data_IF_693618307454
#
_entry.id   IF_693618307454
#
_cell.length_a   1.000
_cell.length_b   1.000
_cell.length_c   1.000
_cell.angle_alpha   90.00
_cell.angle_beta   90.00
_cell.angle_gamma   90.00
#
_symmetry.space_group_name_H-M   'P 1'
#
loop_
_entity.id
_entity.type
_entity.pdbx_description
1 polymer ?
#
# COMPACT_ATOMS: atom_id res chain seq x y z
N UNK A 1 34.22 -48.15 -37.05
CA UNK A 1 32.92 -47.33 -36.94
C UNK A 1 32.61 -47.45 -35.44
N UNK A 2 31.62 -47.01 -34.66
CA UNK A 2 31.22 -46.95 -33.49
C UNK A 2 31.36 -45.74 -32.47
N UNK A 3 31.20 -44.52 -32.85
CA UNK A 3 31.46 -43.46 -32.06
C UNK A 3 30.51 -43.48 -30.64
N UNK A 4 30.52 -43.72 -29.31
CA UNK A 4 30.01 -43.38 -28.64
C UNK A 4 29.54 -42.24 -27.97
N UNK A 5 28.97 -41.24 -27.59
CA UNK A 5 28.08 -40.85 -27.44
C UNK A 5 27.94 -39.91 -25.69
N UNK A 6 29.35 -39.45 -25.63
CA UNK A 6 29.50 -39.20 -24.30
C UNK A 6 28.10 -37.63 -23.59
N UNK A 7 27.22 -38.43 -23.33
CA UNK A 7 26.10 -37.49 -22.72
C UNK A 7 26.20 -36.91 -21.26
N UNK A 8 27.28 -35.89 -21.35
CA UNK A 8 27.03 -34.72 -20.22
C UNK A 8 25.61 -34.72 -19.68
N UNK A 9 25.46 -34.98 -18.34
CA UNK A 9 24.21 -35.06 -17.51
C UNK A 9 24.77 -33.41 -16.76
N UNK A 10 24.42 -32.16 -17.39
CA UNK A 10 24.65 -31.40 -16.47
C UNK A 10 23.24 -31.36 -15.08
N UNK A 11 23.81 -31.28 -14.74
CA UNK A 11 22.67 -31.37 -12.98
C UNK A 11 22.84 -29.56 -13.13
N UNK A 12 21.78 -29.06 -13.33
CA UNK A 12 20.79 -27.92 -13.37
C UNK A 12 20.48 -27.94 -11.50
N UNK A 13 21.44 -27.50 -10.74
CA UNK A 13 21.75 -26.99 -9.38
C UNK A 13 20.90 -25.32 -9.54
N UNK A 14 19.19 -26.01 -9.48
CA UNK A 14 18.60 -24.75 -8.95
C UNK A 14 19.23 -23.97 -7.77
N UNK A 15 19.75 -22.64 -7.84
CA UNK A 15 19.90 -22.15 -6.83
C UNK A 15 19.17 -21.10 -6.13
N UNK A 16 18.63 -22.18 -5.26
CA UNK A 16 17.49 -21.42 -4.62
C UNK A 16 18.17 -20.18 -4.05
N UNK A 17 17.06 -18.85 -4.56
CA UNK A 17 17.89 -17.21 -4.09
C UNK A 17 17.42 -17.40 -3.01
N UNK A 18 18.43 -17.03 -1.72
CA UNK A 18 18.17 -16.66 -0.53
C UNK A 18 16.68 -15.44 -0.37
N UNK A 19 15.65 -15.81 0.64
CA UNK A 19 14.78 -15.22 0.94
C UNK A 19 15.12 -14.16 1.64
N UNK A 20 15.97 -12.96 1.03
CA UNK A 20 16.36 -11.86 1.98
C UNK A 20 15.37 -11.31 2.38
N UNK A 21 15.49 -11.33 3.50
CA UNK A 21 14.35 -10.64 4.79
C UNK A 21 14.22 -9.22 4.60
N UNK A 22 13.05 -8.63 3.94
CA UNK A 22 12.66 -7.18 4.20
C UNK A 22 13.50 -6.89 5.06
N UNK A 23 13.81 -5.39 5.42
CA UNK A 23 14.32 -4.62 6.29
C UNK A 23 13.13 -4.29 7.37
N UNK A 24 13.21 -4.61 8.41
CA UNK A 24 12.14 -3.96 9.30
C UNK A 24 11.77 -2.22 9.10
N UNK A 25 10.61 -1.81 9.13
CA UNK A 25 10.37 -0.05 8.93
C UNK A 25 11.18 0.35 9.82
N UNK A 26 11.83 0.41 11.72
CA UNK A 26 12.19 0.90 11.92
C UNK A 26 13.79 0.80 11.39
N UNK A 27 14.29 -0.51 10.46
CA UNK A 27 15.56 -0.25 10.13
C UNK A 27 15.71 0.55 8.79
N UNK A 28 14.70 0.65 8.22
CA UNK A 28 14.81 1.07 6.81
C UNK A 28 14.18 2.77 6.94
N UNK A 29 13.77 3.52 8.08
CA UNK A 29 13.55 4.39 8.12
C UNK A 29 14.34 5.17 9.55
N UNK A 30 15.82 4.22 9.48
CA UNK A 30 16.91 4.76 10.93
C UNK A 30 17.29 6.69 10.34
N UNK A 31 17.16 7.17 11.07
CA UNK A 31 17.40 8.59 10.98
C UNK A 31 16.66 9.24 10.29
N UNK A 32 15.70 8.90 10.33
CA UNK A 32 13.76 9.58 9.67
C UNK A 32 13.46 10.71 11.02
N UNK A 33 13.18 11.64 10.46
CA UNK A 33 12.11 12.98 11.18
C UNK A 33 10.73 11.67 11.53
N UNK A 34 10.28 11.07 12.35
CA UNK A 34 9.39 10.05 12.63
C UNK A 34 7.85 11.10 13.14
N UNK A 35 7.05 11.73 13.08
CA UNK A 35 5.76 12.01 13.01
C UNK A 35 4.74 11.58 13.77
N UNK A 36 4.67 11.03 14.67
CA UNK A 36 3.35 10.77 15.34
C UNK A 36 2.03 11.41 14.98
N UNK A 37 0.89 10.28 14.34
CA UNK A 37 -0.37 10.69 14.43
C UNK A 37 -0.94 9.39 14.05
N UNK A 38 -2.73 10.00 13.47
CA UNK A 38 -3.10 8.20 13.40
C UNK A 38 -2.31 7.70 12.39
N UNK A 39 -1.85 8.15 11.27
CA UNK A 39 -0.98 7.49 10.63
C UNK A 39 0.42 7.88 10.72
N UNK A 40 1.60 6.89 11.09
CA UNK A 40 2.62 7.51 11.74
C UNK A 40 3.60 8.06 10.61
N UNK A 41 3.95 9.32 10.29
CA UNK A 41 4.69 9.52 9.49
C UNK A 41 6.38 9.35 9.33
N UNK A 42 7.16 8.79 8.43
CA UNK A 42 8.31 9.10 8.41
C UNK A 42 8.98 10.37 7.18
N UNK A 43 9.53 11.22 7.36
CA UNK A 43 10.30 12.21 6.59
C UNK A 43 12.09 12.06 6.38
N UNK A 44 12.59 11.99 5.05
CA UNK A 44 13.88 11.18 4.90
C UNK A 44 13.94 12.94 4.87
N UNK A 45 14.72 13.60 5.27
CA UNK A 45 15.34 14.96 5.08
C UNK A 45 16.35 14.70 4.21
N UNK A 46 17.18 13.74 3.66
CA UNK A 46 17.84 13.50 2.41
C UNK A 46 17.24 13.42 1.26
N UNK A 47 16.26 13.22 0.98
CA UNK A 47 15.92 12.88 0.02
C UNK A 47 14.75 13.85 -0.78
N UNK A 48 13.92 14.70 0.79
CA UNK A 48 12.89 15.00 0.80
C UNK A 48 11.06 14.30 0.34
N UNK A 49 11.18 12.74 0.92
CA UNK A 49 10.80 11.96 0.99
C UNK A 49 9.57 12.16 2.36
N UNK A 50 8.39 11.58 1.93
CA UNK A 50 7.25 11.75 3.05
C UNK A 50 6.57 10.18 2.79
N UNK A 51 7.00 9.44 4.29
CA UNK A 51 6.36 7.80 3.63
C UNK A 51 5.55 7.92 5.06
N UNK A 52 4.52 7.20 4.97
CA UNK A 52 3.40 6.92 5.56
C UNK A 52 3.69 5.32 6.38
N UNK A 53 3.30 5.37 7.39
CA UNK A 53 3.23 3.82 8.10
C UNK A 53 2.17 3.38 8.29
N UNK A 54 2.16 2.28 7.85
CA UNK A 54 0.64 1.37 8.06
C UNK A 54 0.87 0.11 9.11
N UNK A 55 0.10 1.03 10.23
CA UNK A 55 0.25 0.23 11.23
C UNK A 55 -0.43 -1.09 11.50
N UNK A 56 -2.19 -1.13 10.40
CA UNK A 56 -3.04 -1.45 10.43
C UNK A 56 -4.02 -2.13 8.97
N UNK A 57 -3.88 -3.48 8.92
CA UNK A 57 -4.38 -3.87 7.36
C UNK A 57 -6.13 -3.96 7.90
N UNK A 58 -6.37 -3.75 6.68
CA UNK A 58 -7.92 -4.53 6.61
C UNK A 58 -8.91 -3.64 7.79
N UNK A 59 -8.35 -2.17 8.70
CA UNK A 59 -9.01 -1.58 9.28
C UNK A 59 -9.89 -0.15 8.26
N UNK A 60 -11.12 -0.37 8.65
CA UNK A 60 -11.37 1.09 7.69
C UNK A 60 -11.16 2.32 9.21
N UNK A 61 -11.14 3.09 8.00
CA UNK A 61 -10.84 4.82 8.44
C UNK A 61 -11.72 5.99 7.73
N UNK A 62 -11.81 7.09 7.90
CA UNK A 62 -12.31 7.90 6.86
C UNK A 62 -11.36 8.92 5.84
N UNK A 63 -11.31 8.69 4.88
CA UNK A 63 -10.39 9.51 4.03
C UNK A 63 -11.20 10.38 3.25
N UNK A 64 -10.13 11.74 3.72
CA UNK A 64 -10.57 12.80 3.41
C UNK A 64 -9.57 13.96 2.55
N UNK A 65 -9.95 14.44 1.36
CA UNK A 65 -9.32 15.27 0.83
C UNK A 65 -9.15 16.73 0.88
N UNK A 66 -8.24 17.95 1.10
CA UNK A 66 -8.60 18.78 0.88
C UNK A 66 -7.36 19.58 0.54
N UNK A 67 -7.87 20.91 -0.10
CA UNK A 67 -6.79 21.53 -0.48
C UNK A 67 -5.84 22.61 0.96
N UNK A 68 -4.69 21.81 1.39
CA UNK A 68 -3.44 22.42 2.17
C UNK A 68 -3.34 24.03 1.41
N UNK A 69 -2.97 24.34 0.26
CA UNK A 69 -2.71 25.42 -0.50
C UNK A 69 -3.52 26.09 -1.55
N UNK A 70 -3.42 27.15 -2.25
CA UNK A 70 -3.86 27.57 -3.78
C UNK A 70 -4.71 28.79 -3.46
N UNK A 71 -5.70 28.87 -4.46
CA UNK A 71 -6.52 30.28 -4.82
C UNK A 71 -7.30 30.51 -3.76
N UNK A 72 -8.03 29.14 -3.37
CA UNK A 72 -8.98 29.73 -2.09
C UNK A 72 -10.50 30.86 -3.01
N UNK A 73 -10.79 29.89 -4.20
CA UNK A 73 -11.82 29.95 -4.27
C UNK A 73 -13.37 29.24 -4.41
N UNK A 74 -14.81 29.72 -3.99
CA UNK A 74 -15.39 29.08 -3.55
C UNK A 74 -16.06 29.16 -5.15
N UNK A 75 -16.66 30.08 -5.85
CA UNK A 75 -17.02 29.63 -7.35
C UNK A 75 -16.02 28.62 -7.82
N UNK A 76 -15.17 28.58 -8.20
CA UNK A 76 -14.57 27.52 -8.74
C UNK A 76 -14.35 25.92 -7.79
N UNK A 77 -14.66 25.96 -6.55
CA UNK A 77 -14.88 24.76 -5.20
C UNK A 77 -13.40 24.45 -5.27
N UNK A 78 -12.50 25.71 -5.10
CA UNK A 78 -11.11 25.29 -5.07
C UNK A 78 -10.94 26.04 -3.38
N UNK A 79 -12.16 25.98 -2.54
CA UNK A 79 -12.06 26.50 -1.03
C UNK A 79 -11.16 25.53 0.08
N UNK A 80 -10.62 26.28 0.91
CA UNK A 80 -9.17 25.73 1.92
C UNK A 80 -9.95 25.23 2.95
N UNK A 81 -11.65 25.65 2.98
CA UNK A 81 -12.41 25.34 4.46
C UNK A 81 -13.26 23.98 3.68
N UNK A 82 -13.21 23.73 2.71
CA UNK A 82 -14.47 22.69 2.04
C UNK A 82 -13.17 21.53 1.80
N UNK A 83 -14.32 19.96 2.12
CA UNK A 83 -13.55 18.68 2.29
C UNK A 83 -13.92 18.56 0.67
N UNK A 84 -13.29 17.67 0.34
CA UNK A 84 -13.18 17.43 -1.49
C UNK A 84 -14.06 16.32 -1.05
N UNK A 85 -13.50 15.03 -1.90
CA UNK A 85 -13.67 13.87 -1.49
C UNK A 85 -13.60 13.28 -0.73
N UNK A 86 -14.54 12.29 0.06
CA UNK A 86 -15.06 11.70 1.10
C UNK A 86 -15.06 10.18 0.54
N UNK A 87 -14.33 9.34 1.54
CA UNK A 87 -14.26 8.30 1.30
C UNK A 87 -13.98 7.21 2.75
N UNK A 88 -14.80 5.57 3.10
CA UNK A 88 -14.36 4.72 3.79
C UNK A 88 -13.60 4.05 2.89
N UNK A 89 -11.67 4.22 3.71
CA UNK A 89 -11.06 3.33 3.27
C UNK A 89 -10.25 2.60 4.33
N UNK A 90 -9.75 1.45 3.93
CA UNK A 90 -8.63 0.76 3.99
C UNK A 90 -7.37 0.57 3.61
N UNK A 91 -6.27 0.23 4.36
CA UNK A 91 -5.03 -0.54 3.77
C UNK A 91 -5.34 -1.57 3.55
N UNK A 92 -4.83 -3.01 2.52
CA UNK A 92 -5.44 -3.91 2.15
C UNK A 92 -3.94 -4.63 1.19
N UNK A 93 -3.03 -5.85 1.58
CA UNK A 93 -2.23 -6.06 1.43
C UNK A 93 -2.14 -7.61 0.95
N UNK A 94 -2.08 -7.66 -0.85
CA UNK A 94 -2.00 -8.27 -1.72
C UNK A 94 -0.69 -9.07 -2.11
N UNK A 95 0.10 -10.53 -1.67
CA UNK A 95 1.11 -10.92 -1.81
C UNK A 95 2.48 -9.80 -1.58
N UNK A 96 2.81 -9.09 -2.27
CA UNK A 96 3.98 -8.14 -2.12
C UNK A 96 3.93 -6.48 -2.27
N UNK A 97 2.36 -6.13 -2.50
CA UNK A 97 1.61 -5.43 -3.01
C UNK A 97 0.53 -4.79 -1.73
N UNK A 98 0.82 -3.66 -1.22
CA UNK A 98 -0.54 -3.07 -0.73
C UNK A 98 -1.27 -1.78 -1.44
N UNK A 99 -2.69 -1.72 -0.92
CA UNK A 99 -3.51 -1.53 -1.99
C UNK A 99 -4.17 -0.39 -0.85
N UNK A 100 -4.62 0.72 -1.39
CA UNK A 100 -5.62 1.54 -0.53
C UNK A 100 -7.01 1.54 -1.55
N UNK A 101 -7.81 0.58 -0.81
CA UNK A 101 -9.27 -0.01 -1.39
C UNK A 101 -10.23 1.20 -0.19
N UNK A 102 -11.03 2.24 -1.37
CA UNK A 102 -12.36 3.02 -1.31
C UNK A 102 -13.33 2.18 -1.21
N UNK A 103 -13.90 1.47 -0.19
CA UNK A 103 -15.31 1.74 0.15
C UNK A 103 -16.57 2.38 -0.67
N UNK A 104 -17.42 1.18 -1.70
CA UNK A 104 -18.75 2.15 -1.97
C UNK A 104 -19.82 2.12 -1.41
N UNK A 105 -20.26 2.73 -0.63
CA UNK A 105 -21.41 2.19 0.40
C UNK A 105 -22.84 2.27 -0.45
N UNK A 106 -22.64 3.19 -1.69
CA UNK A 106 -23.76 3.71 -2.13
C UNK A 106 -25.01 2.19 -2.98
N UNK A 107 -23.87 0.96 -3.00
CA UNK A 107 -24.49 -0.23 -3.79
C UNK A 107 -23.73 -1.28 -2.76
N UNK A 108 -25.27 -1.66 -2.05
CA UNK A 108 -25.09 -2.73 -1.19
C UNK A 108 -26.25 -3.89 -1.92
N UNK A 109 -25.60 -5.50 -1.76
CA UNK A 109 -26.45 -6.13 -2.26
C UNK A 109 -27.62 -6.37 -0.33
N UNK A 110 -28.74 -6.64 -0.86
CA UNK A 110 -29.60 -6.90 0.54
C UNK A 110 -30.16 -8.38 0.41
N UNK A 111 -29.53 -9.09 0.21
CA UNK A 111 -30.26 -10.32 -0.24
C UNK A 111 -30.97 -10.77 1.60
N UNK A 112 -32.06 -11.15 1.42
CA UNK A 112 -32.79 -11.91 3.03
C UNK A 112 -33.18 -13.06 2.12
N UNK A 113 -32.17 -13.54 1.56
CA UNK A 113 -32.63 -15.27 0.96
C UNK A 113 -31.12 -15.75 1.37
N UNK A 114 -30.77 -16.55 1.87
CA UNK A 114 -29.42 -17.46 1.78
C UNK A 114 -30.15 -18.88 1.97
N UNK A 115 -30.95 -19.15 0.24
CA UNK A 115 -30.57 -20.58 0.39
C UNK A 115 -29.35 -21.84 0.39
N UNK A 116 -28.60 -21.16 0.19
CA UNK A 116 -27.17 -21.63 0.53
C UNK A 116 -26.15 -22.99 2.13
N UNK A 117 -27.18 -22.54 2.92
CA UNK A 117 -27.44 -23.14 4.23
C UNK A 117 -28.67 -24.43 4.15
#
# INVERSE_FOLDING_TARGET
MHRILAVCIAAAVWMASPLEAQPSIRQYTSGFDKRDGYFPLHWDPATGRLLLEIPHFDQEFLYLTSLATGMGSTQLGLDRGMIGDEAIARFERVGPKVYLVLTNPRFRAVTTDNSAL
#
